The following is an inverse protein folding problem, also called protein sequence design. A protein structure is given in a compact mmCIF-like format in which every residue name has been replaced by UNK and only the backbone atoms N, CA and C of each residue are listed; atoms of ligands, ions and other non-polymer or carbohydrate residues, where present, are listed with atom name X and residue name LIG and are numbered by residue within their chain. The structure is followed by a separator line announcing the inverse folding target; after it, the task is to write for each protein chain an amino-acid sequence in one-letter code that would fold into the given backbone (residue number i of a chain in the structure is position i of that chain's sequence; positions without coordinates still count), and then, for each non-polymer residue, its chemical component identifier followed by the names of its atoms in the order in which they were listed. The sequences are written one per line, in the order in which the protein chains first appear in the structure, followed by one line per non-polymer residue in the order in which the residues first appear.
data_IF_259304971787
#
_entry.id   IF_259304971787
#
_cell.length_a   1.000
_cell.length_b   1.000
_cell.length_c   1.000
_cell.angle_alpha   90.00
_cell.angle_beta   90.00
_cell.angle_gamma   90.00
#
_symmetry.space_group_name_H-M   'P 1'
#
loop_
_entity.id
_entity.type
_entity.pdbx_description
1 polymer ?
#
# COMPACT_ATOMS: atom_id res chain seq x y z
N UNK A 1 -14.37 2.09 3.17
CA UNK A 1 -14.38 0.80 4.27
C UNK A 1 -14.53 1.49 5.78
N UNK A 2 -15.20 0.86 6.26
CA UNK A 2 -15.70 1.29 7.63
C UNK A 2 -14.67 1.55 8.67
N UNK A 3 -13.44 0.98 8.43
CA UNK A 3 -12.02 0.52 9.25
C UNK A 3 -11.50 2.36 9.10
N UNK A 4 -11.66 3.09 8.46
CA UNK A 4 -11.11 3.95 7.77
C UNK A 4 -11.33 4.98 8.67
N UNK A 5 -10.68 6.11 8.70
CA UNK A 5 -11.51 7.55 9.91
C UNK A 5 -12.43 8.23 9.55
N UNK A 6 -12.48 8.29 7.78
CA UNK A 6 -13.33 8.90 7.09
C UNK A 6 -14.78 8.64 7.78
N UNK A 7 -15.23 7.84 7.94
CA UNK A 7 -16.85 6.83 7.92
C UNK A 7 -16.90 7.24 8.89
N UNK A 8 -18.25 7.80 9.15
CA UNK A 8 -19.41 8.25 10.36
C UNK A 8 -19.59 7.01 11.60
N UNK A 9 -19.77 5.74 11.16
CA UNK A 9 -19.29 4.87 11.78
C UNK A 9 -18.55 4.11 11.47
N UNK A 10 -17.88 3.94 12.60
CA UNK A 10 -16.35 3.55 13.09
C UNK A 10 -15.83 2.36 13.73
N UNK A 11 -15.40 1.58 12.86
CA UNK A 11 -15.06 0.03 13.76
C UNK A 11 -13.87 0.67 14.38
N UNK A 12 -13.85 0.65 16.13
CA UNK A 12 -12.89 0.52 16.71
C UNK A 12 -12.31 -0.60 17.29
N UNK A 13 -11.94 -1.41 17.33
CA UNK A 13 -11.23 -2.95 18.16
C UNK A 13 -10.02 -3.42 17.81
N UNK A 14 -9.18 -4.22 18.81
CA UNK A 14 -8.01 -4.47 18.73
C UNK A 14 -7.68 -5.58 17.77
N UNK A 15 -6.65 -5.09 17.14
CA UNK A 15 -6.04 -5.97 15.92
C UNK A 15 -6.99 -5.56 14.75
N UNK A 16 -7.39 -4.44 14.69
CA UNK A 16 -8.53 -4.36 13.48
C UNK A 16 -7.44 -3.85 12.48
N UNK A 17 -6.13 -3.76 12.48
CA UNK A 17 -5.31 -3.90 11.22
C UNK A 17 -5.61 -5.53 10.34
N UNK A 18 -5.16 -6.16 10.88
CA UNK A 18 -5.11 -7.32 10.63
C UNK A 18 -6.46 -7.74 9.31
N UNK A 19 -7.57 -7.34 10.08
CA UNK A 19 -9.02 -7.61 9.08
C UNK A 19 -8.65 -6.81 7.93
N UNK A 20 -7.77 -5.82 8.50
CA UNK A 20 -7.92 -4.34 7.11
C UNK A 20 -7.01 -5.03 6.06
N UNK A 21 -5.70 -5.69 6.38
CA UNK A 21 -4.69 -6.16 5.41
C UNK A 21 -5.78 -7.32 4.46
N UNK A 22 -6.36 -8.64 5.20
CA UNK A 22 -6.92 -9.53 4.96
C UNK A 22 -7.73 -9.51 4.11
N UNK A 23 -8.77 -8.18 3.90
CA UNK A 23 -10.32 -7.93 3.50
C UNK A 23 -9.80 -7.20 2.43
N UNK A 24 -8.62 -6.03 2.14
CA UNK A 24 -8.51 -5.15 1.74
C UNK A 24 -7.08 -5.17 -0.01
N UNK A 25 -5.42 -5.60 1.21
CA UNK A 25 -4.62 -6.01 0.57
C UNK A 25 -4.42 -6.97 -0.23
N UNK A 26 -4.96 -8.51 0.41
CA UNK A 26 -4.49 -9.72 0.10
C UNK A 26 -5.61 -9.99 -0.86
N UNK A 27 -6.75 -9.68 -0.78
CA UNK A 27 -8.55 -9.94 -1.73
C UNK A 27 -8.14 -9.78 -3.08
N UNK A 28 -7.61 -8.47 -2.74
CA UNK A 28 -7.95 -8.02 -4.60
C UNK A 28 -6.55 -8.70 -5.03
N UNK A 29 -5.78 -8.87 -5.10
CA UNK A 29 -4.76 -9.24 -5.80
C UNK A 29 -4.55 -10.53 -6.01
N UNK A 30 -5.04 -11.53 -5.00
CA UNK A 30 -5.45 -13.00 -4.98
C UNK A 30 -6.74 -13.14 -5.89
N UNK A 31 -8.12 -12.30 -5.92
CA UNK A 31 -8.76 -12.22 -6.76
C UNK A 31 -8.65 -12.20 -8.38
N UNK A 32 -7.89 -11.20 -8.73
CA UNK A 32 -7.59 -10.43 -9.96
C UNK A 32 -6.57 -11.83 -10.60
N UNK A 33 -5.89 -12.43 -9.82
CA UNK A 33 -4.91 -14.12 -10.24
C UNK A 33 -5.76 -15.03 -10.51
N UNK A 34 -7.05 -15.27 -9.62
CA UNK A 34 -7.93 -16.14 -9.85
C UNK A 34 -8.85 -16.26 -11.35
N UNK A 35 -9.37 -14.92 -10.84
CA UNK A 35 -10.12 -14.20 -12.32
C UNK A 35 -9.02 -14.68 -13.66
N UNK A 36 -7.86 -14.15 -13.84
CA UNK A 36 -6.82 -14.50 -14.79
C UNK A 36 -6.70 -15.95 -15.06
N UNK A 37 -6.57 -16.86 -13.95
CA UNK A 37 -5.96 -18.22 -14.08
C UNK A 37 -7.73 -18.97 -14.33
N UNK A 38 -8.86 -18.54 -14.42
CA UNK A 38 -10.06 -18.82 -14.93
C UNK A 38 -10.30 -19.31 -16.62
N UNK A 39 -9.40 -17.94 -17.03
CA UNK A 39 -9.38 -17.76 -18.36
C UNK A 39 -7.97 -18.55 -19.08
N UNK A 40 -7.51 -19.34 -19.15
CA UNK A 40 -6.45 -19.72 -19.49
C UNK A 40 -5.75 -19.71 -20.71
N UNK A 41 -4.69 -19.05 -21.31
CA UNK A 41 -4.16 -19.05 -22.41
C UNK A 41 -2.67 -18.39 -22.39
N UNK A 42 -1.80 -18.76 -23.35
CA UNK A 42 -0.25 -19.23 -23.06
C UNK A 42 0.03 -17.24 -22.90
N UNK A 43 -0.22 -16.16 -23.27
CA UNK A 43 -0.04 -15.09 -22.71
C UNK A 43 -0.62 -14.09 -21.05
N UNK A 44 -1.75 -14.89 -21.10
CA UNK A 44 -2.43 -14.73 -19.87
C UNK A 44 -1.60 -15.55 -18.68
N UNK A 45 -0.91 -16.68 -18.55
CA UNK A 45 -0.07 -17.62 -18.00
C UNK A 45 0.95 -16.72 -17.13
N UNK A 46 1.47 -16.32 -18.57
CA UNK A 46 2.94 -15.48 -18.24
C UNK A 46 3.02 -14.26 -17.22
N UNK A 47 1.66 -13.82 -17.74
CA UNK A 47 1.34 -12.44 -17.16
C UNK A 47 1.25 -12.81 -15.33
N UNK A 48 0.20 -13.82 -15.57
CA UNK A 48 0.35 -14.21 -14.19
C UNK A 48 1.10 -14.46 -13.15
N UNK A 49 1.96 -15.36 -14.01
CA UNK A 49 3.28 -15.58 -13.28
C UNK A 49 4.35 -14.45 -13.23
N UNK A 50 4.44 -13.36 -13.72
CA UNK A 50 5.07 -12.25 -13.33
C UNK A 50 4.28 -11.05 -12.31
N UNK A 51 2.67 -11.11 -12.24
CA UNK A 51 2.27 -11.01 -11.31
C UNK A 51 2.19 -11.62 -9.83
N UNK A 52 2.32 -12.73 -9.72
CA UNK A 52 2.75 -13.83 -8.21
C UNK A 52 3.58 -13.05 -8.14
N UNK A 53 4.79 -13.09 -8.74
CA UNK A 53 5.93 -12.67 -8.28
C UNK A 53 5.93 -10.82 -7.67
N UNK A 54 5.46 -10.39 -8.24
CA UNK A 54 5.47 -9.36 -7.45
C UNK A 54 4.62 -9.20 -6.38
N UNK A 55 3.27 -10.16 -5.98
CA UNK A 55 1.99 -9.71 -5.27
C UNK A 55 3.01 -10.55 -4.00
N UNK A 56 3.80 -11.43 -4.51
CA UNK A 56 4.85 -12.04 -3.12
C UNK A 56 5.77 -11.37 -2.52
N UNK A 57 6.53 -10.38 -3.32
CA UNK A 57 7.14 -9.90 -2.28
C UNK A 57 6.52 -8.05 -1.83
N UNK A 58 5.80 -7.62 -2.70
CA UNK A 58 5.05 -6.56 -2.20
C UNK A 58 3.99 -6.56 -1.28
N UNK A 59 3.48 -7.89 -0.88
CA UNK A 59 2.29 -7.45 -0.04
C UNK A 59 3.05 -7.34 1.83
N UNK A 60 4.40 -8.49 1.89
CA UNK A 60 4.60 -8.71 2.92
C UNK A 60 5.37 -7.12 3.25
N UNK A 61 5.58 -6.72 1.91
CA UNK A 61 7.22 -5.21 2.41
C UNK A 61 5.53 -4.35 2.74
N UNK A 62 4.55 -4.01 1.89
CA UNK A 62 3.56 -3.46 2.47
C UNK A 62 2.73 -3.61 4.02
N UNK A 63 2.72 -4.23 4.06
CA UNK A 63 2.62 -5.47 5.61
C UNK A 63 3.16 -5.15 6.65
N UNK A 64 4.69 -4.88 6.82
CA UNK A 64 5.89 -4.52 7.38
C UNK A 64 5.52 -3.25 7.51
N UNK A 65 5.71 -2.23 6.32
CA UNK A 65 5.82 -1.08 6.34
C UNK A 65 4.42 0.00 7.33
N UNK A 66 3.57 -0.45 7.34
CA UNK A 66 1.95 -0.46 7.89
C UNK A 66 2.05 -0.32 9.25
N UNK A 67 3.05 -2.30 9.72
CA UNK A 67 2.51 -2.38 11.01
C UNK A 67 4.00 -1.22 11.88
N UNK A 68 4.97 -0.60 11.54
CA UNK A 68 6.01 0.21 11.96
C UNK A 68 5.55 1.14 13.10
N UNK A 69 4.26 1.83 12.29
CA UNK A 69 3.75 3.24 12.80
C UNK A 69 3.07 2.69 14.05
N UNK A 70 2.39 1.50 13.75
CA UNK A 70 1.53 0.42 14.27
C UNK A 70 2.21 0.48 16.01
N UNK A 71 3.02 -0.36 15.72
CA UNK A 71 4.05 -0.99 16.78
C UNK A 71 4.08 0.21 17.88
N UNK A 72 4.65 1.38 17.33
CA UNK A 72 4.97 2.43 17.78
C UNK A 72 4.15 2.78 18.94
N UNK A 73 3.10 3.13 18.46
CA UNK A 73 1.70 3.78 19.23
C UNK A 73 0.95 2.51 19.93
N UNK A 74 0.88 1.79 19.59
CA UNK A 74 0.31 0.24 20.51
C UNK A 74 0.89 0.26 21.82
N UNK A 75 2.30 0.72 22.12
CA UNK A 75 3.56 0.58 23.46
C UNK A 75 2.60 2.16 24.16
N UNK A 76 2.33 3.05 23.89
CA UNK A 76 1.44 3.67 24.80
C UNK A 76 0.17 4.01 24.48
N UNK A 77 -1.05 3.42 23.89
CA UNK A 77 -2.64 3.78 23.62
C UNK A 77 -2.59 2.07 22.77
N UNK A 78 -4.33 2.61 23.99
CA UNK A 78 -5.49 1.24 23.45
C UNK A 78 -6.04 1.09 22.70
N UNK A 79 -7.02 0.74 21.70
CA UNK A 79 -6.99 -0.66 21.40
C UNK A 79 -5.37 -1.13 20.77
N UNK A 80 -5.16 -1.81 20.61
CA UNK A 80 -3.56 -2.51 20.17
C UNK A 80 -3.77 -2.76 19.12
N UNK A 81 -2.99 -2.54 17.73
CA UNK A 81 -2.44 -2.54 16.55
C UNK A 81 -4.34 -1.79 15.71
N UNK A 82 -4.58 -0.88 16.72
CA UNK A 82 -5.72 -0.17 15.72
C UNK A 82 -4.93 0.50 15.12
N UNK A 83 -5.84 0.77 13.41
CA UNK A 83 -5.61 1.68 12.29
C UNK A 83 -5.87 2.97 12.87
N UNK A 84 -7.44 3.26 13.74
CA UNK A 84 -7.75 4.86 14.12
C UNK A 84 -7.07 5.48 15.07
N UNK A 85 -6.46 4.56 15.92
CA UNK A 85 -5.72 5.46 17.28
C UNK A 85 -3.91 5.71 16.25
N UNK A 86 -3.77 4.77 15.98
CA UNK A 86 -2.43 5.04 14.85
C UNK A 86 -2.64 6.20 13.87
N UNK A 87 -3.76 6.34 12.98
CA UNK A 87 -4.06 7.65 12.49
C UNK A 87 -3.91 9.32 13.17
N UNK A 88 -4.65 8.65 14.44
CA UNK A 88 -4.37 10.17 15.31
C UNK A 88 -3.43 10.66 15.87
N UNK A 89 -2.86 9.24 16.20
CA UNK A 89 -1.32 9.75 17.17
C UNK A 89 0.02 9.95 16.73
N UNK A 90 0.31 9.14 14.71
CA UNK A 90 1.20 9.44 14.23
C UNK A 90 2.27 10.52 13.98
N UNK A 91 1.14 11.53 14.04
CA UNK A 91 2.03 13.01 13.57
C UNK A 91 2.90 13.17 14.68
N UNK A 92 2.96 12.89 16.04
CA UNK A 92 3.45 13.17 17.15
C UNK A 92 4.91 12.06 17.09
N UNK A 93 4.75 11.24 16.20
CA UNK A 93 6.00 10.36 16.30
C UNK A 93 6.98 11.11 14.80
N UNK A 94 6.62 11.98 14.40
CA UNK A 94 7.55 12.63 13.21
C UNK A 94 7.67 13.42 13.73
N UNK A 95 7.49 14.01 14.79
CA UNK A 95 8.46 15.67 15.86
C UNK A 95 9.60 14.64 16.29
N UNK A 96 10.11 13.73 17.30
CA UNK A 96 10.73 12.86 18.11
C UNK A 96 11.78 12.45 17.08
N UNK A 97 13.29 12.96 17.49
CA UNK A 97 14.15 12.34 16.47
C UNK A 97 14.08 10.99 16.24
N UNK A 98 14.06 10.20 17.45
CA UNK A 98 14.29 8.65 17.12
C UNK A 98 13.36 7.83 16.57
N UNK A 99 12.00 8.28 16.64
CA UNK A 99 11.45 7.32 16.02
C UNK A 99 11.08 7.88 14.39
N UNK A 100 11.57 9.19 13.86
CA UNK A 100 11.65 9.63 12.27
C UNK A 100 12.40 8.56 11.65
N UNK A 101 13.25 8.12 11.89
CA UNK A 101 13.67 7.12 11.56
C UNK A 101 13.11 5.53 10.48
N UNK A 102 12.48 5.17 11.19
CA UNK A 102 11.87 3.79 11.23
C UNK A 102 10.46 4.45 10.31
N UNK A 103 10.33 5.55 10.55
CA UNK A 103 8.75 6.44 9.83
C UNK A 103 9.20 6.58 8.73
N UNK A 104 10.49 6.86 8.08
CA UNK A 104 10.78 7.60 7.04
C UNK A 104 11.28 6.12 6.15
N UNK A 105 12.18 4.85 6.82
CA UNK A 105 12.46 3.69 6.17
C UNK A 105 10.72 3.32 5.58
N UNK A 106 10.06 3.69 6.61
CA UNK A 106 8.53 2.96 6.75
C UNK A 106 8.16 3.79 5.12
N UNK A 107 7.69 4.75 5.17
CA UNK A 107 7.14 5.47 4.25
C UNK A 107 7.77 5.49 3.13
N UNK A 108 8.96 5.10 2.53
CA UNK A 108 10.00 5.02 1.29
C UNK A 108 9.37 3.89 0.98
N UNK A 109 9.25 2.67 1.67
CA UNK A 109 8.74 1.22 1.24
C UNK A 109 7.56 1.24 0.65
N UNK A 110 6.77 2.12 1.51
CA UNK A 110 5.17 1.90 1.18
C UNK A 110 4.92 3.14 -0.22
N UNK A 111 6.22 3.97 -0.36
CA UNK A 111 6.02 4.69 -2.01
C UNK A 111 6.18 3.43 -2.72
N UNK A 112 7.06 2.75 -2.56
CA UNK A 112 7.47 2.08 -3.70
C UNK A 112 7.10 0.64 -3.90
N UNK A 113 5.95 0.55 -3.03
CA UNK A 113 5.11 -0.92 -2.91
C UNK A 113 3.95 -0.22 -3.62
N UNK A 114 3.44 0.96 -3.52
CA UNK A 114 2.12 1.83 -3.89
C UNK A 114 2.77 1.76 -5.47
N UNK A 115 4.17 2.07 -6.60
CA UNK A 115 4.23 2.33 -7.40
C UNK A 115 4.03 0.80 -8.46
N UNK A 116 4.49 -0.11 -7.40
CA UNK A 116 4.29 -1.74 -7.93
C UNK A 116 2.80 -2.41 -8.02
N UNK A 117 2.35 -1.92 -6.74
CA UNK A 117 0.90 -2.41 -7.02
C UNK A 117 0.10 -1.62 -8.15
N UNK A 118 -0.10 -0.64 -8.61
CA UNK A 118 -0.86 0.56 -9.57
C UNK A 118 -0.08 -0.03 -11.14
N UNK A 119 1.08 -1.08 -10.98
CA UNK A 119 1.57 -1.30 -12.13
C UNK A 119 2.24 0.02 -12.87
N UNK A 120 2.70 0.82 -12.36
CA UNK A 120 2.67 2.48 -13.14
C UNK A 120 4.08 2.07 -13.52
N UNK A 121 4.80 2.79 -14.59
CA UNK A 121 6.33 2.62 -14.59
C UNK A 121 7.12 3.35 -13.34
N UNK A 122 8.18 2.52 -13.11
CA UNK A 122 9.06 1.94 -13.43
C UNK A 122 8.34 0.29 -13.55
N UNK A 123 7.55 -0.23 -12.55
CA UNK A 123 7.06 -1.62 -12.28
C UNK A 123 5.87 -2.07 -13.07
N UNK A 124 5.77 -1.38 -14.56
CA UNK A 124 4.56 -1.98 -15.11
C UNK A 124 5.42 -3.44 -16.07
N UNK A 125 5.24 -4.20 -15.50
CA UNK A 125 5.81 -5.47 -15.76
C UNK A 125 4.36 -7.04 -15.97
N UNK A 126 3.70 -6.75 -14.99
CA UNK A 126 2.44 -7.32 -15.21
C UNK A 126 1.18 -7.25 -16.43
N UNK A 127 1.52 -6.25 -17.09
CA UNK A 127 0.64 -6.02 -17.76
C UNK A 127 1.41 -5.73 -19.55
N UNK A 128 2.91 -5.49 -18.99
CA UNK A 128 3.98 -4.95 -20.28
C UNK A 128 3.13 -5.32 -21.53
N UNK A 129 2.62 -4.28 -22.27
CA UNK A 129 1.73 -4.57 -23.76
C UNK A 129 2.73 -4.54 -24.87
N UNK A 130 3.90 -4.22 -24.61
CA UNK A 130 4.71 -3.89 -25.78
C UNK A 130 5.22 -6.29 -25.69
N UNK A 131 5.76 -6.88 -24.32
CA UNK A 131 5.89 -8.11 -24.36
C UNK A 131 4.73 -9.10 -24.21
N UNK A 132 3.68 -8.60 -24.06
CA UNK A 132 2.68 -9.83 -22.99
C UNK A 132 1.24 -9.36 -23.77
N UNK A 133 0.67 -8.38 -24.58
CA UNK A 133 -0.30 -7.79 -25.37
C UNK A 133 -0.95 -7.32 -24.00
N UNK A 134 -1.44 -7.42 -23.43
CA UNK A 134 -2.28 -6.88 -22.11
C UNK A 134 -2.00 -7.69 -20.96
N UNK A 135 -0.65 -8.64 -20.93
CA UNK A 135 -0.74 -9.70 -19.35
C UNK A 135 -1.69 -10.52 -19.04
N UNK A 136 -2.53 -10.15 -17.94
CA UNK A 136 -2.99 -11.15 -17.47
C UNK A 136 -4.64 -10.26 -17.75
N UNK A 137 -4.56 -9.69 -18.48
CA UNK A 137 -5.95 -9.19 -18.89
C UNK A 137 -6.41 -9.37 -20.67
N UNK A 138 -5.17 -9.85 -20.95
CA UNK A 138 -5.72 -10.42 -22.35
C UNK A 138 -7.02 -11.24 -22.83
N UNK A 139 -7.46 -12.23 -22.12
CA UNK A 139 -8.57 -13.15 -22.24
C UNK A 139 -9.99 -12.38 -21.60
N UNK A 140 -9.92 -11.00 -21.22
CA UNK A 140 -10.99 -10.87 -20.01
C UNK A 140 -12.21 -10.07 -21.31
N UNK A 141 -13.15 -10.67 -21.21
CA UNK A 141 -14.25 -10.37 -22.35
C UNK A 141 -14.50 -8.47 -21.48
N UNK A 142 -15.40 -7.53 -22.30
CA UNK A 142 -15.38 -6.39 -21.69
C UNK A 142 -16.14 -5.76 -20.54
N UNK A 143 -16.88 -6.94 -20.11
CA UNK A 143 -18.08 -6.71 -18.53
C UNK A 143 -16.44 -7.17 -17.62
N UNK A 144 -16.27 -7.76 -17.55
CA UNK A 144 -15.01 -8.52 -16.92
C UNK A 144 -13.59 -7.95 -16.47
N UNK A 145 -13.32 -7.55 -18.11
CA UNK A 145 -12.10 -6.54 -17.56
C UNK A 145 -12.48 -5.00 -16.88
N UNK A 146 -13.94 -3.95 -17.47
CA UNK A 146 -14.21 -3.26 -16.57
C UNK A 146 -14.79 -3.56 -15.18
N UNK A 147 -14.70 -5.29 -14.81
CA UNK A 147 -14.61 -5.08 -12.84
C UNK A 147 -13.35 -5.50 -12.61
N UNK A 148 -12.54 -6.21 -13.20
CA UNK A 148 -10.58 -6.32 -12.91
C UNK A 148 -9.77 -4.49 -13.12
N UNK A 149 -10.37 -4.00 -13.85
CA UNK A 149 -9.66 -2.32 -13.63
C UNK A 149 -10.21 -1.77 -12.72
N UNK A 150 -11.73 -1.71 -12.04
CA UNK A 150 -12.45 -1.38 -10.87
C UNK A 150 -11.89 -1.98 -9.65
N UNK A 151 -11.69 -3.33 -9.80
CA UNK A 151 -10.75 -3.53 -8.38
C UNK A 151 -9.28 -3.03 -8.39
N UNK A 152 -8.87 -2.95 -9.05
CA UNK A 152 -7.06 -2.44 -9.62
C UNK A 152 -7.16 -1.16 -8.51
N UNK A 153 -8.27 -0.39 -9.35
CA UNK A 153 -8.31 1.16 -9.37
C UNK A 153 -8.81 1.11 -8.04
N UNK A 154 -9.19 0.05 -7.25
CA UNK A 154 -9.44 0.43 -5.97
C UNK A 154 -8.44 0.19 -4.93
N UNK A 155 -7.89 -0.58 -5.47
CA UNK A 155 -6.71 -1.44 -4.66
C UNK A 155 -5.55 -0.21 -4.50
N UNK A 156 -5.26 0.36 -5.78
CA UNK A 156 -4.02 1.72 -5.26
C UNK A 156 -5.19 2.68 -4.67
N UNK A 157 -6.22 3.09 -5.16
CA UNK A 157 -6.51 3.69 -4.23
C UNK A 157 -7.00 3.98 -2.59
N UNK A 158 -7.20 2.08 -1.89
CA UNK A 158 -6.97 2.29 -0.77
C UNK A 158 -5.64 1.85 -0.16
N UNK A 159 -4.38 1.31 -0.94
CA UNK A 159 -3.23 1.73 -0.56
C UNK A 159 -3.00 3.09 -0.45
N UNK A 160 -3.37 4.00 -1.34
CA UNK A 160 -2.45 5.30 -1.66
C UNK A 160 -3.24 6.14 0.19
N UNK A 161 -4.58 5.83 0.34
CA UNK A 161 -5.04 6.84 1.55
C UNK A 161 -4.67 5.39 2.62
N UNK A 162 -3.84 4.19 2.71
CA UNK A 162 -3.57 3.79 3.75
C UNK A 162 -2.35 4.57 4.25
N UNK A 163 -1.80 4.96 3.35
CA UNK A 163 0.08 5.75 3.48
C UNK A 163 -0.77 6.57 4.14
N UNK A 164 -1.71 7.87 3.42
CA UNK A 164 -1.83 9.04 4.46
C UNK A 164 -2.54 8.70 5.88
N UNK A 165 -2.90 7.66 6.34
CA UNK A 165 -4.16 7.38 7.39
C UNK A 165 -2.59 7.10 8.47
N UNK A 166 -1.81 6.21 8.07
CA UNK A 166 -1.12 5.04 8.83
C UNK A 166 0.02 5.84 9.39
N UNK A 167 0.50 6.43 8.26
CA UNK A 167 2.14 6.32 8.19
C UNK A 167 1.99 8.40 7.96
N UNK A 168 1.03 8.98 7.48
CA UNK A 168 1.33 10.75 7.56
C UNK A 168 -0.01 11.48 8.70
N UNK A 169 -0.62 10.33 9.12
CA UNK A 169 -1.24 10.79 10.09
C UNK A 169 -2.69 11.24 9.64
N UNK A 170 -3.21 11.08 9.13
CA UNK A 170 -4.35 11.40 8.44
C UNK A 170 -4.77 12.99 8.19
N UNK A 171 -6.06 13.49 8.95
CA UNK A 171 -6.88 14.90 9.25
C UNK A 171 -5.51 15.46 10.13
N UNK A 172 -4.77 15.08 10.66
CA UNK A 172 -4.37 15.99 11.58
C UNK A 172 -3.83 17.23 10.98
N UNK A 173 -3.91 18.69 11.71
CA UNK A 173 -4.26 19.04 13.63
C UNK A 173 -5.98 18.71 13.26
N UNK A 174 -6.87 18.47 12.73
CA UNK A 174 -8.15 18.68 12.63
C UNK A 174 -8.23 17.87 12.52
N UNK A 175 -9.81 18.12 13.35
CA UNK A 175 -11.01 16.32 13.61
C UNK A 175 -11.55 16.12 12.42
N UNK A 176 -12.14 14.62 12.44
CA UNK A 176 -11.67 14.24 11.23
C UNK A 176 -13.52 14.36 10.09
N UNK A 177 -13.99 15.34 10.68
CA UNK A 177 -15.54 15.82 10.64
C UNK A 177 -15.45 16.84 10.24
N UNK A 178 -14.35 17.44 10.47
CA UNK A 178 -14.72 18.92 10.39
C UNK A 178 -14.20 19.05 9.00
N UNK A 179 -14.37 20.26 7.80
CA UNK A 179 -14.59 20.65 6.91
C UNK A 179 -12.73 20.82 6.63
N UNK A 180 -12.18 21.61 7.37
CA UNK A 180 -10.70 21.69 7.33
C UNK A 180 -9.83 20.58 7.31
N UNK A 181 -10.56 19.66 8.15
CA UNK A 181 -9.92 17.77 8.20
C UNK A 181 -10.10 16.98 6.92
N UNK A 182 -11.14 17.11 6.21
CA UNK A 182 -11.47 16.67 5.12
C UNK A 182 -10.49 16.98 4.01
N UNK A 183 -10.14 18.51 3.87
CA UNK A 183 -9.39 19.35 3.06
C UNK A 183 -7.89 18.67 3.62
N UNK A 184 -6.98 18.56 4.49
CA UNK A 184 -6.26 18.79 4.45
C UNK A 184 -6.17 17.01 4.46
N UNK A 185 -6.43 15.63 4.51
CA UNK A 185 -6.38 14.65 3.71
C UNK A 185 -6.52 14.45 2.56
N UNK A 186 -7.27 15.41 1.23
CA UNK A 186 -7.38 15.61 0.01
C UNK A 186 -5.77 15.96 -0.26
N UNK A 187 -5.65 17.23 0.61
CA UNK A 187 -4.43 17.51 0.11
C UNK A 187 -3.30 16.54 0.07
N UNK A 188 -2.54 15.68 1.41
CA UNK A 188 -2.06 14.97 1.57
C UNK A 188 -2.19 13.69 1.17
N UNK A 189 -3.22 13.04 0.12
CA UNK A 189 -3.33 12.23 -1.07
C UNK A 189 -3.16 12.30 -2.09
N UNK A 190 -3.43 13.85 -2.35
CA UNK A 190 -2.92 14.23 -3.73
C UNK A 190 -1.88 14.42 -3.67
N UNK A 191 -0.55 14.35 -2.21
CA UNK A 191 0.52 14.92 -2.69
C UNK A 191 1.01 13.23 -2.78
N UNK A 192 0.58 12.59 -1.74
CA UNK A 192 1.05 11.01 -2.44
C UNK A 192 0.76 10.43 -4.10
N UNK A 193 -0.02 10.80 -4.17
CA UNK A 193 -0.26 10.40 -5.91
C UNK A 193 0.55 11.36 -6.84
N UNK A 194 0.82 12.04 -6.04
CA UNK A 194 1.49 13.13 -6.96
C UNK A 194 3.35 12.95 -7.16
N UNK A 195 3.54 12.21 -5.81
CA UNK A 195 4.80 12.02 -5.82
C UNK A 195 5.04 10.33 -6.65
N UNK A 196 4.05 9.86 -6.76
CA UNK A 196 3.82 8.51 -6.96
C UNK A 196 3.92 8.66 -9.28
N UNK A 197 3.13 10.03 -9.18
CA UNK A 197 2.98 10.67 -10.65
C UNK A 197 4.51 10.86 -11.15
N UNK A 198 5.19 11.67 -10.19
CA UNK A 198 6.58 12.49 -10.65
C UNK A 198 7.19 11.09 -10.70
N UNK A 199 7.20 10.04 -10.57
CA UNK A 199 8.31 8.90 -10.09
C UNK A 199 7.59 7.68 -11.41
N UNK A 200 6.44 7.89 -11.56
CA UNK A 200 5.89 7.57 -12.90
C UNK A 200 6.42 8.29 -14.40
N UNK A 201 6.76 9.29 -13.87
CA UNK A 201 7.12 10.26 -15.11
C UNK A 201 8.57 10.13 -15.50
N UNK A 202 9.14 10.19 -14.65
CA UNK A 202 10.56 10.44 -14.41
C UNK A 202 11.46 9.08 -14.56
N UNK A 203 10.86 8.01 -14.58
CA UNK A 203 11.32 6.53 -14.69
C UNK A 203 11.01 5.81 -15.83
N UNK A 204 11.70 5.14 -16.69
CA UNK A 204 11.46 4.30 -17.17
C UNK A 204 10.87 3.11 -17.48
N UNK A 205 10.60 2.21 -17.75
CA UNK A 205 10.51 0.61 -17.49
C UNK A 205 11.09 -0.35 -17.21
N UNK A 206 11.65 -1.24 -15.74
CA UNK A 206 12.52 -2.29 -15.75
C UNK A 206 12.20 -3.10 -16.51
N UNK A 207 13.39 -3.91 -16.72
CA UNK A 207 12.91 -5.64 -16.84
C UNK A 207 12.49 -5.96 -15.41
N UNK A 208 11.71 -7.43 -15.72
CA UNK A 208 11.27 -8.44 -14.34
C UNK A 208 12.57 -7.87 -13.21
N UNK A 209 13.87 -8.95 -14.03
CA UNK A 209 14.95 -9.24 -12.55
C UNK A 209 15.27 -7.92 -12.03
N UNK A 210 15.61 -6.73 -12.89
CA UNK A 210 15.69 -5.75 -11.75
C UNK A 210 15.18 -5.02 -11.09
N UNK A 211 13.40 -5.20 -11.78
CA UNK A 211 12.10 -4.25 -10.82
C UNK A 211 12.26 -5.23 -9.68
N UNK A 212 12.72 -6.87 -10.31
CA UNK A 212 12.39 -7.61 -8.45
C UNK A 212 13.41 -7.26 -7.19
N UNK A 213 14.90 -7.27 -7.79
CA UNK A 213 15.67 -7.18 -6.96
C UNK A 213 15.65 -5.31 -6.65
N UNK A 214 14.97 -4.50 -7.12
CA UNK A 214 14.71 -3.13 -6.74
C UNK A 214 13.44 -2.88 -5.40
N UNK A 215 12.52 -3.47 -5.80
CA UNK A 215 11.68 -3.94 -4.92
C UNK A 215 11.90 -4.53 -4.00
N UNK A 216 12.75 -5.23 -3.63
CA UNK A 216 13.39 -6.25 -2.34
C UNK A 216 14.12 -5.42 -1.73
N UNK A 217 15.16 -4.56 -2.18
CA UNK A 217 15.92 -3.55 -1.72
C UNK A 217 15.22 -2.24 -1.25
N UNK A 218 14.15 -2.04 -1.78
CA UNK A 218 14.01 -0.53 -1.38
C UNK A 218 12.51 -0.55 -0.54
N UNK A 219 11.94 -1.94 -0.93
CA UNK A 219 10.19 -2.11 -0.29
C UNK A 219 10.71 -3.10 0.62
N UNK A 220 10.79 -4.36 0.29
CA UNK A 220 11.15 -5.47 1.68
C UNK A 220 12.38 -5.48 3.13
N UNK A 221 13.54 -5.44 2.41
CA UNK A 221 14.39 -4.55 3.35
C UNK A 221 14.08 -3.66 4.35
N UNK A 222 14.06 -2.62 3.86
CA UNK A 222 13.98 -1.12 4.50
C UNK A 222 12.67 -1.41 5.38
N UNK A 223 11.48 -2.09 5.41
CA UNK A 223 10.27 -2.13 5.65
C UNK A 223 10.60 -3.32 7.09
N UNK A 224 11.63 -3.74 6.88
CA UNK A 224 12.04 -5.01 8.19
C UNK A 224 12.82 -4.31 9.22
N UNK A 225 13.33 -3.48 8.51
CA UNK A 225 14.57 -2.91 9.14
C UNK A 225 13.70 -1.98 10.05
N UNK A 226 12.45 -1.36 9.52
CA UNK A 226 12.12 -0.32 10.29
C UNK A 226 11.20 -0.70 11.04
N UNK A 227 10.72 -2.15 10.86
CA UNK A 227 9.73 -3.00 11.89
C UNK A 227 10.88 -3.34 12.93
N UNK A 228 12.16 -3.54 12.84
CA UNK A 228 13.17 -4.20 13.73
C UNK A 228 13.86 -3.22 14.66
N UNK A 229 13.72 -1.66 13.98
CA UNK A 229 13.94 -0.70 15.10
C UNK A 229 13.03 0.33 15.59
N UNK A 230 11.78 0.22 15.01
CA UNK A 230 10.45 -0.26 16.20
C UNK A 230 10.10 -0.90 17.42
N UNK A 231 10.68 -2.18 17.32
CA UNK A 231 10.37 -3.18 18.41
C UNK A 231 11.64 -2.53 19.18
N UNK A 232 13.23 -2.13 18.64
CA UNK A 232 14.04 -1.64 19.73
C UNK A 232 13.72 -0.24 20.25
N UNK A 233 12.74 0.30 19.89
CA UNK A 233 12.34 1.75 20.59
C UNK A 233 11.42 1.50 21.78
N UNK A 234 10.53 0.47 21.47
CA UNK A 234 9.78 -0.13 22.50
C UNK A 234 10.79 -0.60 23.73
N UNK A 235 11.99 -1.28 23.19
CA UNK A 235 12.26 -2.18 24.36
C UNK A 235 13.01 -1.14 25.50
N UNK A 236 13.14 -0.02 24.64
CA UNK A 236 14.17 1.28 25.81
C UNK A 236 13.24 1.86 26.41
#
# INVERSE_FOLDING_TARGET
TLMFPLSPLRLVGDYDFLIFIYMVSVWIPVSLILMSLAMPGPYTSVGVSRFLLFVTLMEPAYFASLLTPMIIISSQYKPVYSIYVTSTNVWKYWLNPYTIPPLILALVASIVVLQAKAMFNPFNIPEAEQEIIAGFETEFSGPVLGIALLLHDIDVVITALSIVYILLGGPYPYPHTSIPGVIILIIKYLAVILVATIIRNTYGRFRIEQALYILLKYALIPSIIAVILALIYIAI
#
